data_IF_967111760887
#
_entry.id   IF_967111760887
#
_cell.length_a   1.000
_cell.length_b   1.000
_cell.length_c   1.000
_cell.angle_alpha   90.00
_cell.angle_beta   90.00
_cell.angle_gamma   90.00
#
_symmetry.space_group_name_H-M   'P 1'
#
loop_
_entity.id
_entity.type
_entity.pdbx_description
1 polymer ?
#
# COMPACT_ATOMS: atom_id res chain seq x y z
N UNK A 1 -102.93 38.24 42.09
CA UNK A 1 -102.66 36.75 42.66
C UNK A 1 -101.69 35.74 41.96
N UNK A 2 -100.48 35.16 42.66
CA UNK A 2 -100.54 34.02 42.11
C UNK A 2 -99.96 32.94 40.67
N UNK A 3 -99.21 33.21 40.80
CA UNK A 3 -98.28 32.47 40.19
C UNK A 3 -98.51 31.09 40.61
N UNK A 4 -98.34 29.89 39.86
CA UNK A 4 -97.85 28.03 39.85
C UNK A 4 -97.38 27.73 38.32
N UNK A 5 -96.20 27.85 38.71
CA UNK A 5 -95.11 26.96 38.20
C UNK A 5 -94.97 25.51 38.62
N UNK A 6 -94.93 25.02 36.75
CA UNK A 6 -94.58 23.73 36.99
C UNK A 6 -93.22 23.27 36.16
N UNK A 7 -92.67 23.04 36.65
CA UNK A 7 -91.29 22.52 36.24
C UNK A 7 -90.58 21.50 35.94
N UNK A 8 -90.68 20.93 34.68
CA UNK A 8 -89.70 19.60 34.41
C UNK A 8 -88.27 19.89 34.49
N UNK A 9 -88.08 18.48 35.32
CA UNK A 9 -86.77 18.48 35.54
C UNK A 9 -86.01 17.62 34.08
N UNK A 10 -85.10 18.47 33.39
CA UNK A 10 -83.90 17.44 32.69
C UNK A 10 -82.30 17.91 32.97
N UNK A 11 -81.66 16.99 33.56
CA UNK A 11 -80.55 17.14 34.35
C UNK A 11 -79.33 17.14 33.26
N UNK A 12 -78.67 18.21 33.23
CA UNK A 12 -77.14 18.04 32.77
C UNK A 12 -76.29 18.62 34.32
N UNK A 13 -75.49 17.27 34.97
CA UNK A 13 -74.91 17.76 35.66
C UNK A 13 -73.72 16.81 35.82
N UNK A 14 -73.47 16.25 35.07
CA UNK A 14 -72.23 15.27 34.70
C UNK A 14 -70.53 15.78 33.54
N UNK A 15 -71.37 17.07 32.44
CA UNK A 15 -70.21 17.42 31.58
C UNK A 15 -68.90 17.83 32.14
N UNK A 16 -69.39 19.26 33.16
CA UNK A 16 -68.89 20.16 33.74
C UNK A 16 -67.74 19.43 34.64
N UNK A 17 -67.64 18.51 35.37
CA UNK A 17 -66.84 18.00 36.27
C UNK A 17 -65.71 17.33 35.83
N UNK A 18 -65.96 16.91 34.28
CA UNK A 18 -64.72 16.44 33.36
C UNK A 18 -63.93 17.28 33.08
N UNK A 19 -64.36 18.35 32.52
CA UNK A 19 -63.82 19.51 31.74
C UNK A 19 -63.40 20.28 32.87
N UNK A 20 -63.39 20.37 34.16
CA UNK A 20 -63.00 21.28 35.00
C UNK A 20 -61.80 20.36 35.09
N UNK A 21 -61.99 19.19 35.79
CA UNK A 21 -60.66 18.62 36.24
C UNK A 21 -59.62 18.34 35.02
N UNK A 22 -59.79 18.16 34.02
CA UNK A 22 -58.76 18.04 32.63
C UNK A 22 -58.15 19.58 32.56
N UNK A 23 -58.62 20.90 32.76
CA UNK A 23 -58.55 22.14 32.95
C UNK A 23 -57.79 22.14 34.06
N UNK A 24 -58.10 22.29 35.42
CA UNK A 24 -56.63 21.83 36.62
C UNK A 24 -55.47 21.02 36.32
N UNK A 25 -55.69 20.34 35.31
CA UNK A 25 -54.54 19.48 35.25
C UNK A 25 -53.61 20.19 33.85
N UNK A 26 -54.12 20.80 33.08
CA UNK A 26 -53.78 21.79 32.30
C UNK A 26 -53.17 23.14 33.19
N UNK A 27 -53.77 23.64 33.72
CA UNK A 27 -53.29 24.53 34.45
C UNK A 27 -51.75 24.27 35.46
N UNK A 28 -52.25 23.09 36.04
CA UNK A 28 -50.57 22.60 36.78
C UNK A 28 -49.31 22.42 35.87
N UNK A 29 -50.51 21.78 34.37
CA UNK A 29 -48.58 21.36 33.23
C UNK A 29 -48.11 23.06 33.28
N UNK A 30 -49.20 23.65 32.96
CA UNK A 30 -48.67 24.91 32.39
C UNK A 30 -47.69 25.87 33.54
N UNK A 31 -47.96 25.79 34.74
CA UNK A 31 -46.84 25.81 35.82
C UNK A 31 -45.78 25.15 36.02
N UNK A 32 -45.83 24.20 35.48
CA UNK A 32 -44.40 23.31 35.67
C UNK A 32 -43.82 23.03 34.45
N UNK A 33 -44.24 23.95 33.34
CA UNK A 33 -43.41 24.19 32.01
C UNK A 33 -42.73 26.08 32.19
N UNK A 34 -43.78 26.17 32.79
CA UNK A 34 -43.61 27.86 32.90
C UNK A 34 -42.18 27.99 33.68
N UNK A 35 -41.90 26.78 34.97
CA UNK A 35 -40.82 26.64 36.38
C UNK A 35 -39.77 25.85 35.44
N UNK A 36 -40.21 25.34 34.33
CA UNK A 36 -38.96 24.20 33.57
C UNK A 36 -38.23 25.74 32.41
N UNK A 37 -39.11 25.98 31.95
CA UNK A 37 -38.49 27.51 31.00
C UNK A 37 -37.80 28.38 31.57
N UNK A 38 -38.44 28.58 33.31
CA UNK A 38 -37.64 29.71 34.00
C UNK A 38 -36.32 29.46 34.36
N UNK A 39 -36.14 28.24 34.58
CA UNK A 39 -34.63 27.29 35.25
C UNK A 39 -33.96 27.04 33.62
N UNK A 40 -34.13 27.14 32.52
CA UNK A 40 -33.63 26.71 31.38
C UNK A 40 -32.79 28.10 31.36
N UNK A 41 -34.12 29.48 31.26
CA UNK A 41 -33.72 30.65 30.95
C UNK A 41 -32.36 30.78 32.14
N UNK A 42 -32.54 30.76 33.55
CA UNK A 42 -31.38 31.03 33.91
C UNK A 42 -30.30 30.40 34.11
N UNK A 43 -30.59 29.18 33.78
CA UNK A 43 -29.45 28.01 33.08
C UNK A 43 -28.76 28.66 31.91
N UNK A 44 -29.31 29.39 31.51
CA UNK A 44 -28.73 30.02 30.03
C UNK A 44 -28.19 31.08 30.34
N UNK A 45 -28.82 32.04 31.18
CA UNK A 45 -27.85 32.76 31.59
C UNK A 45 -26.34 32.64 32.37
N UNK A 46 -26.67 31.26 32.97
CA UNK A 46 -24.88 30.91 33.81
C UNK A 46 -24.13 30.10 33.25
N UNK A 47 -24.63 30.09 31.84
CA UNK A 47 -23.38 29.80 30.65
C UNK A 47 -22.01 30.77 30.66
N UNK A 48 -20.98 30.74 31.14
CA UNK A 48 -19.55 31.15 31.60
C UNK A 48 -19.35 30.86 29.75
N UNK A 49 -18.37 32.50 29.45
CA UNK A 49 -18.06 32.61 28.14
C UNK A 49 -16.81 31.14 27.79
N UNK A 50 -16.48 30.58 28.79
CA UNK A 50 -15.90 29.61 28.73
C UNK A 50 -16.10 28.52 28.49
N UNK A 51 -17.49 27.69 28.81
CA UNK A 51 -18.32 27.20 28.41
C UNK A 51 -19.30 27.03 26.64
N UNK A 52 -19.10 28.64 26.72
CA UNK A 52 -19.91 28.89 25.87
C UNK A 52 -18.77 28.75 24.15
N UNK A 53 -17.48 29.18 24.48
CA UNK A 53 -16.61 28.71 23.49
C UNK A 53 -16.11 27.34 23.50
N UNK A 54 -15.95 26.36 24.66
CA UNK A 54 -15.63 25.09 24.34
C UNK A 54 -16.62 23.85 23.36
N UNK A 55 -17.70 24.41 23.71
CA UNK A 55 -18.73 24.14 22.90
C UNK A 55 -18.75 24.80 21.02
N UNK A 56 -18.46 25.95 20.84
CA UNK A 56 -18.67 26.36 19.84
C UNK A 56 -17.15 25.73 19.55
N UNK A 57 -15.84 25.20 20.17
CA UNK A 57 -14.77 24.01 19.08
C UNK A 57 -15.15 22.81 19.56
N UNK A 58 -16.07 22.33 20.40
CA UNK A 58 -16.35 21.13 20.05
C UNK A 58 -17.18 21.29 18.55
N UNK A 59 -18.17 21.96 18.47
CA UNK A 59 -19.01 22.13 17.10
C UNK A 59 -17.88 22.26 15.75
N UNK A 60 -17.09 22.88 16.17
CA UNK A 60 -15.82 23.46 14.86
C UNK A 60 -15.42 22.27 14.78
N UNK A 61 -15.09 21.44 15.59
CA UNK A 61 -14.32 20.04 15.54
C UNK A 61 -15.10 18.57 15.03
N UNK A 62 -16.25 18.96 15.20
CA UNK A 62 -16.86 17.76 15.28
C UNK A 62 -18.38 17.45 13.82
N UNK A 63 -18.17 18.80 12.97
CA UNK A 63 -19.03 18.69 11.91
C UNK A 63 -18.37 19.06 10.68
N UNK A 64 -18.56 17.75 10.08
CA UNK A 64 -17.95 17.98 8.43
C UNK A 64 -18.76 18.85 7.76
N UNK A 65 -18.05 19.95 7.14
CA UNK A 65 -19.31 20.41 6.28
C UNK A 65 -20.33 20.01 5.60
N UNK A 66 -20.54 18.66 5.39
CA UNK A 66 -21.50 18.03 4.76
C UNK A 66 -22.89 17.56 5.77
N UNK A 67 -22.44 17.79 7.18
CA UNK A 67 -23.24 17.16 8.11
C UNK A 67 -24.11 18.47 8.49
N UNK A 68 -23.04 19.90 8.46
CA UNK A 68 -23.95 20.94 8.39
C UNK A 68 -24.71 21.57 7.43
N UNK A 69 -24.43 20.67 5.63
CA UNK A 69 -25.34 21.05 4.92
C UNK A 69 -26.59 20.08 4.48
N UNK A 70 -26.37 19.14 5.17
CA UNK A 70 -27.29 18.02 5.62
C UNK A 70 -28.69 18.72 6.66
N UNK A 71 -28.00 18.87 7.57
CA UNK A 71 -28.82 19.65 8.68
C UNK A 71 -29.61 20.99 8.14
N UNK A 72 -28.53 21.60 7.52
CA UNK A 72 -29.55 22.76 6.86
C UNK A 72 -30.33 22.50 6.11
N UNK A 73 -30.17 21.29 5.38
CA UNK A 73 -31.82 20.75 4.39
C UNK A 73 -32.53 20.14 4.87
N UNK A 74 -32.50 19.91 6.04
CA UNK A 74 -33.22 19.01 7.15
C UNK A 74 -34.19 20.23 7.58
N UNK A 75 -33.55 20.77 8.71
CA UNK A 75 -34.46 22.03 8.74
C UNK A 75 -34.85 23.28 7.56
N UNK A 76 -34.82 23.37 6.72
CA UNK A 76 -35.12 24.05 5.46
C UNK A 76 -36.43 23.08 5.08
N UNK A 77 -36.45 21.96 5.32
CA UNK A 77 -37.53 20.88 4.29
C UNK A 77 -38.51 21.04 5.46
N UNK A 78 -38.34 21.14 6.92
CA UNK A 78 -38.90 21.30 7.59
C UNK A 78 -40.10 22.45 8.23
N UNK A 79 -39.29 23.49 7.39
CA UNK A 79 -39.89 24.66 7.62
C UNK A 79 -41.03 25.19 6.34
N UNK A 80 -40.59 24.17 5.55
CA UNK A 80 -41.63 24.14 4.35
C UNK A 80 -42.60 23.45 4.67
N UNK A 81 -42.48 22.15 5.66
CA UNK A 81 -43.82 21.47 5.81
C UNK A 81 -44.55 22.52 7.02
N UNK A 82 -43.39 22.83 8.37
CA UNK A 82 -44.31 23.85 8.68
C UNK A 82 -45.61 25.18 7.87
N UNK A 83 -44.78 25.85 7.17
CA UNK A 83 -45.58 26.75 6.16
C UNK A 83 -46.89 25.92 5.51
N UNK A 84 -46.80 24.87 5.12
CA UNK A 84 -47.66 24.20 4.54
C UNK A 84 -49.05 23.71 5.24
N UNK A 85 -48.58 23.39 6.27
CA UNK A 85 -49.53 23.35 8.11
C UNK A 85 -50.34 24.28 7.86
N UNK A 86 -49.37 25.44 8.09
CA UNK A 86 -49.95 26.66 8.91
C UNK A 86 -50.71 26.93 7.86
N UNK A 87 -50.65 27.24 6.43
CA UNK A 87 -51.73 27.89 5.50
C UNK A 87 -52.93 26.55 5.36
N UNK A 88 -52.71 25.23 5.34
CA UNK A 88 -53.63 24.20 5.44
C UNK A 88 -54.94 24.80 6.65
N UNK A 89 -53.96 24.89 8.14
CA UNK A 89 -54.90 24.94 9.02
C UNK A 89 -56.11 26.91 8.95
N UNK A 90 -54.70 27.23 8.38
CA UNK A 90 -55.53 29.06 8.02
C UNK A 90 -56.84 28.51 6.80
N UNK A 91 -56.54 27.36 6.20
CA UNK A 91 -57.66 27.27 4.88
C UNK A 91 -59.17 26.47 6.10
N UNK A 92 -58.75 25.97 6.73
CA UNK A 92 -59.58 25.06 7.56
C UNK A 92 -60.30 26.08 8.47
N UNK A 93 -60.07 26.52 9.27
CA UNK A 93 -60.40 27.83 10.08
C UNK A 93 -60.95 28.79 8.84
N UNK A 94 -60.42 29.41 7.45
CA UNK A 94 -61.45 30.51 6.82
C UNK A 94 -62.75 29.22 6.76
N UNK A 95 -62.65 27.85 6.34
CA UNK A 95 -63.81 27.30 5.84
C UNK A 95 -65.04 27.17 6.83
N UNK A 96 -64.15 26.68 7.95
CA UNK A 96 -65.35 26.64 9.36
C UNK A 96 -66.11 28.16 9.65
N UNK A 97 -65.14 29.35 9.27
CA UNK A 97 -66.17 30.32 9.69
C UNK A 97 -67.15 30.61 9.20
N UNK A 98 -66.52 30.19 7.34
CA UNK A 98 -67.62 30.36 5.91
C UNK A 98 -68.92 29.61 6.73
N UNK A 99 -68.99 28.03 6.99
CA UNK A 99 -70.26 27.47 7.16
C UNK A 99 -70.78 27.63 8.43
N UNK A 100 -69.74 28.40 9.80
CA UNK A 100 -70.52 28.86 10.97
C UNK A 100 -71.75 30.04 9.83
N UNK A 101 -71.30 31.06 9.14
CA UNK A 101 -71.27 32.40 8.87
C UNK A 101 -73.12 31.57 7.85
N UNK A 102 -73.09 30.59 6.97
CA UNK A 102 -73.92 29.93 6.24
C UNK A 102 -75.23 29.10 7.07
N UNK A 103 -74.34 28.58 8.34
CA UNK A 103 -75.45 27.80 9.59
C UNK A 103 -76.33 28.90 10.21
N UNK A 104 -75.69 30.56 10.16
CA UNK A 104 -76.26 31.25 11.21
C UNK A 104 -77.06 32.05 10.09
N UNK A 105 -76.94 32.31 9.06
CA UNK A 105 -78.05 32.71 7.80
C UNK A 105 -79.13 31.99 7.33
N UNK A 106 -79.04 30.71 7.32
CA UNK A 106 -79.68 29.46 7.84
C UNK A 106 -80.57 29.31 8.74
N UNK A 107 -80.38 29.42 9.79
CA UNK A 107 -81.18 29.86 11.06
C UNK A 107 -81.97 31.24 11.04
N UNK A 108 -81.46 32.08 11.06
CA UNK A 108 -81.84 33.18 10.87
C UNK A 108 -83.19 33.19 9.81
N UNK A 109 -83.00 32.48 8.26
CA UNK A 109 -83.73 32.89 7.33
C UNK A 109 -85.37 31.36 7.82
N UNK A 110 -84.77 30.38 8.73
CA UNK A 110 -85.53 29.36 9.37
C UNK A 110 -86.42 30.24 10.42
N UNK A 111 -85.97 30.74 10.99
CA UNK A 111 -86.65 31.51 12.03
C UNK A 111 -87.59 32.44 11.49
N UNK A 112 -87.36 33.16 10.31
CA UNK A 112 -88.14 34.08 9.30
C UNK A 112 -89.42 33.34 8.89
N UNK A 113 -89.24 31.96 8.63
CA UNK A 113 -89.97 31.13 8.07
C UNK A 113 -91.05 30.61 9.19
N UNK A 114 -90.55 30.31 10.13
CA UNK A 114 -91.53 29.75 11.10
C UNK A 114 -92.21 30.92 11.46
N UNK A 115 -92.35 32.68 11.69
CA UNK A 115 -92.95 33.64 12.08
C UNK A 115 -94.51 33.92 10.74
N UNK A 116 -93.88 33.24 9.53
CA UNK A 116 -94.78 33.58 8.72
C UNK A 116 -95.74 32.16 7.98
N UNK A 117 -95.62 31.39 8.91
CA UNK A 117 -96.31 30.04 8.50
C UNK A 117 -97.39 29.63 10.44
N UNK A 118 -97.81 30.19 10.97
CA UNK A 118 -98.50 29.97 11.95
C UNK A 118 -100.29 30.76 11.31
N UNK A 119 -100.01 31.32 10.50
CA UNK A 119 -101.66 31.48 10.07
C UNK A 119 -101.57 31.16 8.12
N UNK A 120 -101.97 29.59 7.90
CA UNK A 120 -102.92 29.35 7.39
C UNK A 120 -103.10 27.89 6.77
N UNK A 121 -103.90 27.03 6.33
CA UNK A 121 -104.54 26.17 5.60
C UNK A 121 -105.06 26.31 4.36
N UNK A 122 -104.45 25.94 3.50
CA UNK A 122 -105.35 26.18 2.22
C UNK A 122 -105.99 24.90 1.93
N UNK A 123 -106.50 25.10 1.13
CA UNK A 123 -107.90 24.13 0.74
C UNK A 123 -107.72 22.75 -0.27
N UNK A 124 -108.38 21.76 -0.57
CA UNK A 124 -107.91 20.28 -1.05
C UNK A 124 -108.46 20.98 -2.79
N UNK A 125 -108.50 21.71 -3.39
CA UNK A 125 -109.26 21.99 -4.54
C UNK A 125 -108.27 22.48 -5.85
N UNK A 126 -107.19 22.90 -5.65
CA UNK A 126 -106.05 23.11 -6.81
C UNK A 126 -105.15 21.73 -6.85
N UNK A 127 -105.84 20.59 -6.57
CA UNK A 127 -104.80 19.73 -6.29
C UNK A 127 -104.63 18.74 -7.41
N UNK A 128 -105.19 19.09 -8.76
CA UNK A 128 -105.21 18.07 -9.78
C UNK A 128 -103.90 18.96 -10.79
N UNK A 129 -104.46 19.67 -11.14
CA UNK A 129 -103.89 20.61 -12.40
C UNK A 129 -101.80 21.15 -11.90
N UNK A 130 -102.44 21.23 -10.24
CA UNK A 130 -100.85 21.10 -9.42
C UNK A 130 -100.08 19.71 -9.35
N UNK A 131 -100.52 18.62 -9.51
CA UNK A 131 -100.31 17.00 -9.51
C UNK A 131 -99.76 17.10 -10.79
N UNK A 132 -100.46 17.66 -12.15
CA UNK A 132 -99.79 17.35 -13.36
C UNK A 132 -98.87 17.98 -13.49
N UNK A 133 -98.81 19.12 -13.34
CA UNK A 133 -97.22 20.17 -13.26
C UNK A 133 -96.14 19.62 -12.50
N UNK A 134 -96.29 18.77 -11.11
CA UNK A 134 -95.64 18.33 -10.44
C UNK A 134 -95.16 16.80 -10.85
N UNK A 135 -96.03 16.40 -11.78
CA UNK A 135 -95.58 15.00 -12.48
C UNK A 135 -94.71 14.80 -13.50
N UNK A 136 -95.04 16.46 -14.37
CA UNK A 136 -94.08 17.02 -15.43
C UNK A 136 -92.26 17.06 -15.13
N UNK A 137 -92.51 17.60 -13.92
CA UNK A 137 -91.48 17.74 -14.05
C UNK A 137 -90.54 17.26 -13.42
N UNK A 138 -91.20 15.69 -12.60
CA UNK A 138 -90.72 14.76 -11.71
C UNK A 138 -89.87 14.19 -13.53
N UNK A 139 -90.86 13.80 -14.17
CA UNK A 139 -90.67 13.37 -15.58
C UNK A 139 -89.22 13.43 -16.24
N UNK A 140 -88.68 15.07 -16.45
CA UNK A 140 -88.18 16.19 -16.74
C UNK A 140 -86.70 15.72 -15.79
N UNK A 141 -87.22 15.40 -14.81
CA UNK A 141 -86.11 15.54 -13.34
C UNK A 141 -85.41 13.90 -13.85
N UNK A 142 -86.09 12.86 -14.08
CA UNK A 142 -85.66 11.28 -14.16
C UNK A 142 -85.19 11.47 -15.24
N UNK A 143 -85.20 11.91 -16.70
CA UNK A 143 -84.59 12.07 -17.63
C UNK A 143 -83.23 12.64 -17.92
N UNK A 144 -83.35 14.10 -17.41
CA UNK A 144 -82.22 14.56 -16.97
C UNK A 144 -81.01 13.42 -15.98
N UNK A 145 -81.46 13.39 -15.34
CA UNK A 145 -80.86 12.14 -14.31
C UNK A 145 -80.56 10.86 -14.73
N UNK A 146 -81.38 10.23 -15.81
CA UNK A 146 -80.22 9.10 -16.54
C UNK A 146 -79.84 9.48 -17.54
N UNK A 147 -79.70 10.61 -18.25
CA UNK A 147 -78.87 10.88 -19.17
C UNK A 147 -77.61 11.66 -18.20
N UNK A 148 -77.47 12.45 -17.32
CA UNK A 148 -76.45 12.74 -16.50
C UNK A 148 -75.99 10.82 -15.87
N UNK A 149 -76.54 10.24 -15.87
CA UNK A 149 -76.23 8.72 -15.57
C UNK A 149 -75.54 8.25 -16.86
N UNK A 150 -75.82 7.94 -17.99
CA UNK A 150 -74.88 7.87 -19.19
C UNK A 150 -73.61 8.54 -19.38
N UNK A 151 -73.92 9.70 -19.20
CA UNK A 151 -72.70 10.81 -19.16
C UNK A 151 -71.35 10.01 -18.14
N UNK A 152 -72.39 9.88 -16.86
CA UNK A 152 -71.43 9.79 -16.12
C UNK A 152 -70.47 7.83 -16.30
N UNK A 153 -71.32 7.29 -16.49
CA UNK A 153 -70.72 5.94 -17.01
C UNK A 153 -69.85 6.02 -18.42
N UNK A 154 -70.02 6.68 -18.80
CA UNK A 154 -69.25 6.79 -20.53
C UNK A 154 -67.54 7.52 -19.63
N UNK A 155 -67.87 8.58 -19.10
CA UNK A 155 -66.50 9.27 -18.14
C UNK A 155 -66.01 8.02 -17.60
N UNK A 156 -66.44 7.61 -16.94
CA UNK A 156 -66.20 6.47 -15.66
C UNK A 156 -65.28 5.17 -16.85
N UNK A 157 -65.66 4.73 -17.87
CA UNK A 157 -65.35 3.67 -18.89
C UNK A 157 -63.93 4.65 -19.35
N UNK A 158 -64.01 6.06 -20.07
CA UNK A 158 -62.56 6.55 -20.34
C UNK A 158 -61.73 6.40 -19.51
N UNK A 159 -62.50 7.03 -17.96
CA UNK A 159 -61.30 7.11 -17.12
C UNK A 159 -60.45 5.53 -16.49
N UNK A 160 -61.58 4.60 -17.04
CA UNK A 160 -60.51 3.04 -16.58
C UNK A 160 -59.78 2.97 -17.75
N UNK A 161 -60.23 3.39 -19.09
CA UNK A 161 -59.46 3.10 -20.14
C UNK A 161 -57.99 3.47 -19.92
N UNK A 162 -57.98 5.03 -20.00
CA UNK A 162 -56.74 5.79 -19.45
C UNK A 162 -55.66 5.22 -18.56
N UNK A 163 -56.58 4.46 -16.96
CA UNK A 163 -55.93 4.68 -15.98
C UNK A 163 -55.24 2.36 -16.50
N UNK A 164 -55.42 1.97 -17.07
CA UNK A 164 -55.26 0.60 -17.97
C UNK A 164 -54.06 0.97 -19.24
N UNK A 165 -54.17 2.21 -19.68
CA UNK A 165 -53.39 2.74 -20.40
C UNK A 165 -51.50 3.32 -19.71
N UNK A 166 -52.08 4.02 -18.77
CA UNK A 166 -51.03 4.44 -18.07
C UNK A 166 -50.39 3.44 -17.47
N UNK A 167 -51.08 2.01 -16.48
CA UNK A 167 -50.14 1.34 -15.91
C UNK A 167 -49.88 0.39 -17.16
N UNK A 168 -50.10 0.58 -18.24
CA UNK A 168 -49.25 -0.53 -19.07
C UNK A 168 -48.08 0.11 -19.80
N UNK A 169 -47.57 1.62 -19.54
CA UNK A 169 -46.57 2.71 -20.21
C UNK A 169 -45.54 2.81 -18.45
N UNK A 170 -46.60 2.77 -17.15
CA UNK A 170 -45.39 2.40 -16.15
C UNK A 170 -44.72 0.89 -16.65
N UNK A 171 -45.50 -0.08 -16.43
CA UNK A 171 -44.91 -1.16 -16.44
C UNK A 171 -43.91 -0.98 -17.41
N UNK A 172 -43.75 -0.89 -18.81
CA UNK A 172 -43.11 -0.29 -19.90
C UNK A 172 -41.62 -0.05 -19.85
N UNK A 173 -41.95 1.54 -18.53
CA UNK A 173 -40.56 1.95 -18.56
C UNK A 173 -40.01 1.59 -17.33
N UNK A 174 -40.65 0.43 -16.69
CA UNK A 174 -40.18 -0.41 -15.11
C UNK A 174 -39.52 -1.29 -15.59
N UNK A 175 -39.82 -2.00 -17.02
CA UNK A 175 -39.08 -2.54 -17.59
C UNK A 175 -37.40 -2.37 -18.64
N UNK A 176 -37.74 -1.59 -18.92
CA UNK A 176 -36.70 -0.71 -19.62
C UNK A 176 -35.51 0.14 -18.70
N UNK A 177 -36.02 0.56 -17.73
CA UNK A 177 -35.10 0.69 -17.05
C UNK A 177 -34.00 -0.17 -16.15
N UNK A 178 -34.95 -1.73 -16.42
CA UNK A 178 -34.31 -2.86 -15.28
C UNK A 178 -33.28 -2.97 -16.51
N UNK A 179 -33.73 -3.31 -18.13
CA UNK A 179 -32.80 -3.50 -19.15
C UNK A 179 -31.84 -2.78 -18.81
N UNK A 180 -31.67 -1.28 -18.64
CA UNK A 180 -30.86 -0.07 -18.71
C UNK A 180 -29.76 -0.75 -17.44
N UNK A 181 -30.47 -0.71 -16.34
CA UNK A 181 -29.61 -1.00 -15.06
C UNK A 181 -28.52 -2.47 -15.29
N UNK A 182 -29.23 -3.53 -15.94
CA UNK A 182 -28.57 -4.87 -16.16
C UNK A 182 -27.52 -4.49 -17.32
N UNK A 183 -27.66 -3.84 -18.34
CA UNK A 183 -26.58 -3.62 -19.67
C UNK A 183 -25.71 -2.48 -18.79
N UNK A 184 -25.84 -1.91 -18.08
CA UNK A 184 -24.73 -1.08 -17.05
C UNK A 184 -23.85 -1.44 -16.66
N UNK A 185 -24.43 -2.25 -15.37
CA UNK A 185 -24.13 -3.53 -14.53
C UNK A 185 -23.32 -4.37 -15.18
N UNK A 186 -23.46 -4.51 -16.63
CA UNK A 186 -22.73 -6.11 -17.32
C UNK A 186 -21.29 -5.30 -17.88
N UNK A 187 -21.56 -3.87 -18.52
CA UNK A 187 -20.30 -3.18 -18.72
C UNK A 187 -19.53 -2.76 -17.52
N UNK A 188 -19.97 -2.14 -16.54
CA UNK A 188 -18.95 -2.62 -15.38
C UNK A 188 -18.37 -3.51 -14.95
N UNK A 189 -18.69 -4.88 -15.33
CA UNK A 189 -18.12 -6.02 -15.09
C UNK A 189 -17.41 -6.25 -16.04
N UNK A 190 -17.70 -5.88 -17.48
CA UNK A 190 -16.59 -6.73 -18.30
C UNK A 190 -15.31 -5.44 -18.26
N UNK A 191 -15.37 -4.26 -17.89
CA UNK A 191 -14.38 -3.35 -17.62
C UNK A 191 -13.71 -3.81 -16.76
N UNK A 192 -14.09 -3.84 -15.14
CA UNK A 192 -13.29 -4.40 -14.34
C UNK A 192 -12.60 -6.04 -14.79
N UNK A 193 -12.78 -6.59 -14.81
CA UNK A 193 -12.78 -8.07 -15.45
C UNK A 193 -11.44 -7.32 -16.76
N UNK A 194 -11.54 -6.95 -17.33
CA UNK A 194 -10.40 -6.31 -18.14
C UNK A 194 -9.27 -5.74 -17.70
N UNK A 195 -10.05 -4.88 -16.68
CA UNK A 195 -8.61 -3.63 -15.53
C UNK A 195 -7.66 -5.32 -15.00
N UNK A 196 -8.69 -6.08 -14.15
CA UNK A 196 -7.73 -7.29 -13.47
C UNK A 196 -6.77 -7.87 -14.35
N UNK A 197 -7.52 -8.18 -15.51
CA UNK A 197 -6.32 -8.81 -16.94
C UNK A 197 -5.18 -7.90 -16.72
N UNK A 198 -5.55 -6.48 -17.38
CA UNK A 198 -4.53 -5.75 -17.49
C UNK A 198 -3.34 -5.83 -16.49
N UNK A 199 -4.01 -5.73 -15.25
CA UNK A 199 -2.98 -5.85 -13.85
C UNK A 199 -1.94 -6.46 -13.30
N UNK A 200 -2.46 -8.26 -14.04
CA UNK A 200 -1.76 -9.07 -13.84
C UNK A 200 -0.72 -9.72 -14.86
N UNK A 201 -1.02 -8.53 -16.38
CA UNK A 201 -0.33 -8.56 -17.31
C UNK A 201 1.01 -7.65 -16.87
N UNK A 202 0.41 -6.95 -16.60
CA UNK A 202 1.58 -5.05 -15.84
C UNK A 202 2.01 -6.27 -15.08
N UNK A 203 2.07 -6.81 -14.03
CA UNK A 203 2.44 -7.59 -12.85
C UNK A 203 3.41 -8.70 -13.66
N UNK A 204 2.89 -9.44 -14.52
CA UNK A 204 4.06 -10.12 -14.96
C UNK A 204 5.00 -9.58 -15.59
N UNK A 205 4.85 -8.83 -16.40
CA UNK A 205 6.00 -7.89 -17.29
C UNK A 205 7.22 -7.33 -16.39
N UNK A 206 6.45 -6.74 -15.31
CA UNK A 206 7.02 -6.71 -14.00
C UNK A 206 8.23 -7.14 -13.39
N UNK A 207 7.57 -8.48 -13.23
CA UNK A 207 8.52 -9.70 -12.55
C UNK A 207 9.29 -10.14 -13.91
N UNK A 208 9.30 -9.94 -15.07
CA UNK A 208 9.69 -10.35 -16.32
C UNK A 208 11.26 -9.25 -16.12
N UNK A 209 10.77 -8.37 -16.24
CA UNK A 209 11.89 -7.34 -16.13
C UNK A 209 12.99 -6.98 -15.16
N UNK A 210 12.41 -7.58 -13.90
CA UNK A 210 13.35 -7.72 -13.28
C UNK A 210 14.01 -8.52 -12.97
N UNK A 211 13.74 -9.87 -13.22
CA UNK A 211 14.60 -10.96 -13.47
C UNK A 211 15.94 -10.92 -14.38
N UNK A 212 15.23 -10.03 -15.23
CA UNK A 212 15.97 -9.89 -16.81
C UNK A 212 16.96 -8.91 -15.93
N UNK A 213 17.47 -7.74 -15.19
CA UNK A 213 17.59 -7.16 -14.53
C UNK A 213 18.86 -8.04 -13.79
N UNK A 214 18.16 -8.73 -12.88
CA UNK A 214 18.87 -9.41 -11.70
C UNK A 214 20.56 -10.47 -13.02
N UNK A 215 19.78 -11.08 -14.33
CA UNK A 215 20.48 -11.99 -14.31
C UNK A 215 21.90 -10.97 -15.15
N UNK A 216 20.92 -9.60 -16.04
CA UNK A 216 21.88 -9.03 -16.19
C UNK A 216 23.10 -8.47 -15.60
N UNK A 217 23.08 -8.58 -14.40
CA UNK A 217 23.88 -8.07 -13.39
C UNK A 217 24.79 -8.84 -12.98
N UNK A 218 23.97 -10.21 -13.05
CA UNK A 218 24.68 -11.71 -12.65
C UNK A 218 25.86 -11.87 -13.75
N UNK A 219 25.69 -11.69 -15.23
CA UNK A 219 26.45 -11.80 -16.33
C UNK A 219 27.47 -10.61 -15.89
N UNK A 220 27.38 -9.41 -15.83
CA UNK A 220 28.11 -8.15 -15.73
C UNK A 220 29.47 -8.93 -14.71
N UNK A 221 28.49 -9.41 -13.14
CA UNK A 221 29.79 -9.34 -12.75
C UNK A 221 30.65 -10.77 -12.74
N UNK A 222 30.43 -11.64 -13.24
CA UNK A 222 30.57 -12.93 -14.26
C UNK A 222 31.69 -12.48 -15.37
N UNK A 223 31.41 -11.28 -15.76
CA UNK A 223 32.27 -10.68 -17.22
C UNK A 223 33.51 -10.02 -16.43
N UNK A 224 33.50 -9.29 -15.37
CA UNK A 224 34.47 -8.57 -14.91
C UNK A 224 35.10 -9.42 -14.15
N UNK A 225 34.63 -10.59 -13.28
CA UNK A 225 35.52 -11.75 -13.04
C UNK A 225 36.17 -12.29 -13.59
N UNK A 226 35.93 -13.08 -15.11
CA UNK A 226 36.58 -13.09 -16.23
C UNK A 226 37.78 -12.54 -16.23
N UNK A 227 37.43 -11.32 -16.74
CA UNK A 227 38.18 -10.33 -17.13
C UNK A 227 39.36 -10.34 -16.37
N UNK A 228 39.67 -10.13 -14.86
CA UNK A 228 40.42 -10.31 -13.74
C UNK A 228 41.04 -11.27 -13.76
N UNK A 229 40.47 -12.48 -14.15
CA UNK A 229 40.98 -14.02 -14.49
C UNK A 229 42.09 -13.89 -15.61
N UNK A 230 41.55 -13.51 -16.58
CA UNK A 230 42.62 -13.36 -18.03
C UNK A 230 43.94 -12.33 -17.54
N UNK A 231 43.07 -11.40 -16.56
CA UNK A 231 44.62 -10.36 -16.52
C UNK A 231 45.87 -11.16 -15.44
N UNK A 232 45.14 -11.62 -14.62
CA UNK A 232 46.47 -12.02 -13.75
C UNK A 232 46.87 -13.35 -15.10
N UNK A 233 46.42 -14.14 -15.46
CA UNK A 233 46.84 -14.99 -16.07
C UNK A 233 47.92 -14.46 -17.02
N UNK A 234 47.44 -13.62 -17.97
CA UNK A 234 48.47 -12.84 -18.31
C UNK A 234 49.92 -12.35 -17.80
N UNK A 235 49.51 -11.48 -17.07
CA UNK A 235 50.59 -11.21 -15.91
C UNK A 235 51.23 -12.48 -15.49
N UNK A 236 51.06 -13.60 -15.38
CA UNK A 236 51.95 -14.80 -15.37
C UNK A 236 52.13 -15.19 -16.29
N UNK A 237 51.90 -15.28 -17.64
CA UNK A 237 52.60 -15.65 -19.17
C UNK A 237 53.74 -14.51 -18.98
N UNK A 238 53.91 -13.39 -19.03
CA UNK A 238 54.37 -12.22 -19.17
C UNK A 238 55.78 -12.62 -17.79
N UNK A 239 55.46 -12.93 -16.88
CA UNK A 239 56.62 -13.43 -15.84
C UNK A 239 57.64 -14.02 -16.27
N UNK A 240 56.61 -15.87 -17.00
CA UNK A 240 57.21 -17.02 -17.35
C UNK A 240 57.83 -17.01 -18.71
N UNK A 241 57.67 -15.94 -19.16
CA UNK A 241 58.56 -15.42 -20.79
C UNK A 241 59.79 -14.82 -20.08
N UNK A 242 60.19 -13.92 -19.03
CA UNK A 242 61.02 -13.35 -18.86
C UNK A 242 62.14 -14.32 -17.89
N UNK A 243 61.31 -15.28 -16.97
CA UNK A 243 62.10 -16.38 -16.41
C UNK A 243 62.66 -17.46 -17.38
N UNK A 244 62.04 -17.57 -18.74
CA UNK A 244 62.50 -18.53 -19.92
C UNK A 244 64.01 -17.71 -20.36
N UNK A 245 63.63 -16.45 -20.67
CA UNK A 245 64.57 -15.96 -21.08
C UNK A 245 66.19 -16.17 -20.64
N UNK A 246 65.89 -15.52 -18.86
CA UNK A 246 67.11 -15.58 -18.13
C UNK A 246 67.57 -17.39 -18.26
N UNK A 247 66.96 -18.32 -17.81
CA UNK A 247 67.10 -19.41 -18.46
C UNK A 247 67.98 -20.22 -19.48
N UNK A 248 67.71 -19.52 -20.58
CA UNK A 248 67.89 -19.33 -21.79
C UNK A 248 69.68 -19.07 -22.13
N UNK A 249 69.50 -17.65 -21.18
CA UNK A 249 71.08 -16.69 -21.24
C UNK A 249 72.13 -17.66 -20.06
N UNK A 250 71.24 -18.14 -19.27
CA UNK A 250 72.08 -19.15 -17.90
C UNK A 250 72.97 -20.38 -19.17
N UNK A 251 72.43 -21.11 -19.60
CA UNK A 251 72.09 -22.23 -20.52
C UNK A 251 73.33 -21.97 -21.56
N UNK A 252 73.01 -20.89 -22.19
CA UNK A 252 74.18 -20.04 -23.29
C UNK A 252 75.47 -20.24 -21.99
N UNK A 253 75.63 -19.31 -21.03
CA UNK A 253 76.42 -19.35 -20.31
C UNK A 253 77.37 -20.50 -19.96
N UNK A 254 76.70 -21.30 -19.10
CA UNK A 254 77.11 -22.81 -19.09
C UNK A 254 77.84 -23.49 -19.96
N UNK A 255 77.20 -23.30 -21.24
CA UNK A 255 77.96 -23.65 -22.76
C UNK A 255 79.07 -23.85 -23.18
N UNK A 256 79.56 -21.98 -22.84
CA UNK A 256 80.37 -20.87 -23.16
C UNK A 256 81.62 -21.48 -21.98
N UNK A 257 81.15 -21.89 -20.88
CA UNK A 257 82.02 -22.04 -19.55
C UNK A 257 82.50 -23.68 -19.75
N UNK A 258 81.86 -24.59 -20.26
CA UNK A 258 82.10 -25.71 -20.88
C UNK A 258 83.41 -25.93 -21.84
N UNK A 259 82.48 -25.14 -23.31
CA UNK A 259 83.40 -25.06 -23.66
C UNK A 259 85.08 -24.67 -23.60
N UNK A 260 85.03 -23.53 -22.84
CA UNK A 260 86.32 -22.75 -22.66
C UNK A 260 87.22 -23.80 -21.34
N UNK A 261 86.58 -24.83 -20.69
CA UNK A 261 86.90 -25.85 -20.00
C UNK A 261 87.72 -27.29 -20.89
N UNK A 262 86.74 -27.36 -22.21
CA UNK A 262 87.38 -28.63 -22.93
C UNK A 262 88.26 -27.80 -23.49
N UNK A 263 88.44 -26.30 -23.97
CA UNK A 263 89.96 -26.13 -24.30
C UNK A 263 90.87 -25.92 -23.55
N UNK A 264 90.92 -25.75 -22.73
CA UNK A 264 92.09 -25.32 -21.62
C UNK A 264 92.78 -26.96 -20.94
N UNK A 265 91.52 -28.09 -21.08
CA UNK A 265 91.75 -29.49 -20.82
C UNK A 265 92.65 -29.58 -22.30
N UNK A 266 92.44 -29.38 -23.29
CA UNK A 266 93.00 -29.94 -24.90
C UNK A 266 94.68 -29.20 -24.09
N UNK A 267 94.50 -27.74 -23.96
CA UNK A 267 95.63 -27.34 -24.12
C UNK A 267 96.94 -27.94 -22.88
N UNK A 268 95.76 -28.09 -21.51
CA UNK A 268 96.56 -28.94 -21.00
C UNK A 268 97.18 -30.12 -21.49
N UNK A 269 96.63 -30.66 -22.34
CA UNK A 269 97.09 -32.02 -22.83
C UNK A 269 98.46 -31.78 -23.85
N UNK A 270 98.55 -30.84 -24.44
CA UNK A 270 99.10 -30.35 -25.29
C UNK A 270 100.70 -30.22 -24.36
N UNK A 271 100.64 -29.25 -23.65
CA UNK A 271 101.46 -29.27 -22.85
C UNK A 271 102.13 -30.42 -21.89
N UNK A 272 101.74 -31.43 -21.18
CA UNK A 272 101.54 -32.25 -21.10
C UNK A 272 102.58 -33.19 -22.13
N UNK A 273 102.74 -33.44 -23.43
CA UNK A 273 102.84 -34.44 -23.94
C UNK A 273 104.28 -33.36 -24.88
N UNK A 274 104.52 -31.79 -24.28
CA UNK A 274 105.76 -31.20 -25.08
C UNK A 274 106.43 -31.53 -24.03
N UNK A 275 106.16 -31.38 -22.87
CA UNK A 275 106.92 -31.98 -21.27
C UNK A 275 107.46 -33.22 -21.44
N UNK A 276 106.74 -34.22 -21.75
CA UNK A 276 106.95 -35.56 -22.18
C UNK A 276 108.12 -35.46 -23.31
N UNK A 277 108.13 -34.81 -24.51
CA UNK A 277 109.12 -34.74 -25.45
C UNK A 277 110.64 -34.31 -24.84
N UNK A 278 110.24 -32.94 -24.07
CA UNK A 278 111.31 -32.14 -23.61
C UNK A 278 112.30 -33.20 -22.81
N UNK A 279 111.19 -33.95 -21.78
CA UNK A 279 112.07 -34.94 -20.77
C UNK A 279 112.58 -36.43 -21.41
N UNK A 280 111.86 -37.00 -22.41
CA UNK A 280 112.96 -37.48 -23.55
C UNK A 280 114.45 -37.29 -24.16
N UNK A 281 114.12 -36.25 -24.44
CA UNK A 281 115.52 -35.40 -25.02
C UNK A 281 116.45 -35.11 -23.43
N UNK A 282 115.69 -35.02 -22.64
CA UNK A 282 117.03 -34.70 -21.47
C UNK A 282 117.58 -35.65 -21.02
N UNK A 283 116.46 -36.68 -21.37
CA UNK A 283 117.42 -38.19 -20.90
C UNK A 283 118.70 -38.54 -22.03
N UNK A 284 117.93 -38.25 -23.37
CA UNK A 284 118.88 -38.77 -24.39
C UNK A 284 120.26 -37.88 -24.00
N UNK A 285 120.20 -37.00 -23.53
CA UNK A 285 121.28 -36.23 -23.38
C UNK A 285 122.16 -36.56 -21.93
N UNK A 286 121.47 -37.06 -21.17
CA UNK A 286 121.82 -38.07 -19.82
C UNK A 286 122.88 -38.88 -20.66
N UNK A 287 121.79 -39.97 -21.43
CA UNK A 287 122.64 -40.75 -21.66
C UNK A 287 124.15 -40.53 -22.39
N UNK A 288 124.02 -39.67 -23.19
CA UNK A 288 124.91 -39.64 -23.95
C UNK A 288 126.22 -38.69 -23.67
N UNK A 289 126.01 -38.44 -21.94
CA UNK A 289 126.63 -37.60 -21.08
C UNK A 289 127.07 -38.94 -20.09
N UNK A 290 126.29 -39.76 -20.07
CA UNK A 290 127.10 -41.50 -19.34
C UNK A 290 127.76 -42.07 -20.11
N UNK A 291 127.82 -41.96 -21.59
CA UNK A 291 129.11 -42.46 -22.57
C UNK A 291 130.30 -41.78 -22.21
N UNK A 292 130.84 -40.51 -21.83
CA UNK A 292 131.84 -40.14 -21.90
C UNK A 292 132.62 -40.18 -20.64
N UNK A 293 132.19 -40.60 -19.16
CA UNK A 293 132.52 -41.30 -18.08
C UNK A 293 131.84 -42.87 -17.52
N UNK A 294 132.59 -43.36 -17.21
CA UNK A 294 132.50 -44.99 -17.14
C UNK A 294 132.82 -45.11 -15.63
N UNK A 295 132.57 -44.91 -14.75
CA UNK A 295 132.95 -44.77 -13.65
C UNK A 295 131.56 -45.09 -12.44
N UNK A 296 131.47 -45.96 -11.80
CA UNK A 296 130.35 -46.13 -10.35
C UNK A 296 131.26 -46.10 -8.85
N UNK A 297 130.94 -46.15 -7.95
CA UNK A 297 129.59 -45.31 -7.70
C UNK A 297 129.82 -44.39 -6.21
N UNK A 298 128.65 -44.42 -5.82
CA UNK A 298 128.67 -43.67 -4.14
C UNK A 298 128.67 -42.67 -3.56
N UNK A 299 127.42 -42.06 -3.16
CA UNK A 299 126.87 -41.52 -1.72
C UNK A 299 125.60 -41.38 -1.33
N UNK A 300 124.82 -41.86 -0.54
CA UNK A 300 124.10 -41.10 -0.15
C UNK A 300 124.04 -39.16 0.69
N UNK A 301 122.84 -38.63 0.67
CA UNK A 301 123.00 -37.51 1.24
C UNK A 301 121.86 -36.42 0.79
N UNK A 302 120.75 -36.04 0.57
CA UNK A 302 120.09 -35.65 2.32
C UNK A 302 118.47 -35.61 1.71
N UNK A 303 117.57 -36.16 2.31
CA UNK A 303 116.71 -35.08 2.48
C UNK A 303 116.33 -33.98 2.55
N UNK A 304 115.01 -33.42 2.13
CA UNK A 304 113.91 -32.38 2.28
C UNK A 304 113.78 -32.37 0.57
N UNK A 305 113.04 -32.63 0.19
CA UNK A 305 111.69 -32.24 -0.96
C UNK A 305 110.51 -33.16 -0.80
N UNK A 306 109.59 -33.21 0.03
CA UNK A 306 108.44 -34.04 0.18
C UNK A 306 107.56 -32.74 1.08
N UNK A 307 107.28 -31.65 1.10
CA UNK A 307 106.75 -30.92 1.97
C UNK A 307 105.52 -30.15 1.11
N UNK A 308 104.55 -30.00 0.96
CA UNK A 308 103.63 -29.41 0.20
C UNK A 308 103.20 -29.63 -1.25
N UNK A 309 102.22 -30.88 -0.64
CA UNK A 309 100.86 -30.92 -1.54
C UNK A 309 100.03 -32.14 -0.77
N UNK A 310 99.76 -32.07 0.59
CA UNK A 310 98.66 -32.82 1.10
C UNK A 310 98.05 -31.09 1.94
N UNK A 311 96.78 -30.67 0.74
CA UNK A 311 95.98 -29.88 1.64
C UNK A 311 95.29 -30.80 1.86
N UNK A 312 95.71 -30.81 3.86
CA UNK A 312 94.92 -31.57 4.59
C UNK A 312 93.36 -30.36 4.74
N UNK A 313 92.24 -31.62 4.32
CA UNK A 313 91.32 -30.82 4.71
C UNK A 313 91.01 -31.14 6.65
N UNK A 314 91.41 -29.76 6.77
CA UNK A 314 90.76 -29.06 8.39
C UNK A 314 90.48 -27.70 7.96
N UNK A 315 89.19 -27.27 7.39
CA UNK A 315 88.86 -26.46 7.71
C UNK A 315 88.20 -26.70 8.88
N UNK A 316 88.17 -26.08 10.26
CA UNK A 316 87.32 -26.24 10.87
C UNK A 316 86.07 -25.19 10.04
N UNK A 317 84.91 -26.33 10.17
CA UNK A 317 83.75 -25.56 9.83
C UNK A 317 83.64 -23.95 10.35
N UNK A 318 83.01 -22.72 9.58
CA UNK A 318 82.79 -21.85 10.58
C UNK A 318 81.42 -22.26 10.40
N UNK A 319 81.12 -22.16 12.18
CA UNK A 319 79.72 -22.31 12.10
C UNK A 319 79.00 -21.74 11.22
N UNK A 320 78.26 -22.19 9.97
CA UNK A 320 77.36 -21.41 9.49
C UNK A 320 76.53 -20.63 10.30
N UNK A 321 76.69 -19.38 10.97
CA UNK A 321 75.57 -18.43 11.51
C UNK A 321 75.00 -18.62 10.41
N UNK A 322 73.50 -18.97 10.00
CA UNK A 322 72.42 -19.33 8.70
C UNK A 322 72.20 -17.63 9.14
N UNK A 323 72.50 -17.00 8.27
CA UNK A 323 71.87 -15.11 8.20
C UNK A 323 70.25 -15.67 8.24
N UNK A 324 69.34 -16.25 8.61
CA UNK A 324 68.41 -16.86 9.05
C UNK A 324 68.39 -17.13 10.41
N UNK A 325 69.63 -16.43 11.47
CA UNK A 325 69.04 -16.85 13.02
C UNK A 325 69.42 -15.05 13.03
N UNK A 326 68.94 -14.08 12.02
CA UNK A 326 69.06 -12.85 12.62
C UNK A 326 67.56 -12.32 11.82
N UNK A 327 66.78 -13.18 11.75
CA UNK A 327 65.38 -12.47 11.43
C UNK A 327 64.33 -13.69 11.92
N UNK A 328 63.20 -13.27 12.72
CA UNK A 328 62.37 -13.98 13.69
C UNK A 328 61.11 -13.95 12.95
N UNK A 329 60.36 -15.09 13.24
CA UNK A 329 59.06 -15.14 12.93
C UNK A 329 58.55 -15.51 14.44
N UNK A 330 56.97 -14.82 13.84
CA UNK A 330 56.15 -14.64 15.30
C UNK A 330 54.95 -15.67 14.78
N UNK A 331 54.57 -16.64 15.85
CA UNK A 331 53.34 -17.15 16.10
C UNK A 331 52.73 -16.54 15.93
N UNK A 332 51.25 -16.74 15.01
CA UNK A 332 50.26 -15.50 15.41
C UNK A 332 49.01 -15.73 15.76
N UNK A 333 49.01 -16.69 16.32
CA UNK A 333 48.17 -16.74 17.99
C UNK A 333 48.96 -16.60 19.20
N UNK A 334 49.98 -16.83 19.76
CA UNK A 334 50.54 -16.73 20.63
C UNK A 334 51.47 -15.48 20.56
N UNK A 335 52.23 -14.98 19.53
CA UNK A 335 53.07 -14.12 19.19
C UNK A 335 54.41 -15.04 20.06
N UNK A 336 54.55 -15.87 20.18
CA UNK A 336 56.04 -16.50 20.07
C UNK A 336 56.49 -16.83 19.49
N UNK A 337 58.22 -15.89 19.46
CA UNK A 337 58.89 -15.58 18.49
C UNK A 337 60.36 -16.72 18.25
N UNK A 338 60.37 -17.08 16.73
CA UNK A 338 60.99 -17.93 16.38
C UNK A 338 62.14 -17.76 15.38
N UNK A 339 63.68 -18.28 15.37
CA UNK A 339 64.06 -17.88 14.75
C UNK A 339 63.91 -18.11 13.52
N UNK A 340 64.00 -17.61 12.15
CA UNK A 340 63.79 -18.26 10.51
C UNK A 340 64.90 -19.47 10.67
N UNK A 341 65.86 -19.74 11.18
CA UNK A 341 66.24 -21.27 10.84
C UNK A 341 65.75 -22.18 11.41
N UNK A 342 64.59 -22.07 12.30
CA UNK A 342 63.96 -22.94 12.84
C UNK A 342 62.39 -23.11 13.04
N UNK A 343 62.32 -22.59 11.78
CA UNK A 343 61.06 -22.37 10.55
C UNK A 343 59.66 -23.48 10.79
N UNK A 344 60.16 -24.92 11.21
CA UNK A 344 59.76 -25.80 11.20
C UNK A 344 59.51 -26.47 12.62
N UNK A 345 59.80 -25.83 13.55
CA UNK A 345 59.48 -25.52 15.03
C UNK A 345 58.43 -24.86 15.42
N UNK A 346 58.25 -23.54 14.52
CA UNK A 346 57.08 -22.59 14.38
C UNK A 346 55.98 -23.65 13.91
N UNK A 347 56.00 -24.05 12.78
CA UNK A 347 55.16 -24.84 11.97
C UNK A 347 54.15 -26.14 12.89
N UNK A 348 54.99 -26.94 13.64
CA UNK A 348 54.82 -27.76 14.60
C UNK A 348 54.16 -26.72 15.72
N UNK A 349 54.68 -25.73 16.21
CA UNK A 349 53.91 -25.39 17.30
C UNK A 349 52.80 -24.83 17.17
N UNK A 350 52.29 -23.79 15.95
CA UNK A 350 51.06 -23.58 14.74
C UNK A 350 50.01 -24.45 15.01
N UNK A 351 50.57 -25.27 14.97
CA UNK A 351 50.13 -26.92 14.62
C UNK A 351 48.83 -27.21 15.88
N UNK A 352 49.79 -26.65 17.01
CA UNK A 352 48.80 -27.62 18.54
C UNK A 352 48.75 -25.49 19.44
N UNK A 353 48.88 -24.46 18.86
CA UNK A 353 48.96 -23.25 19.28
C UNK A 353 46.86 -22.86 18.66
N UNK A 354 45.92 -23.52 19.82
CA UNK A 354 44.48 -23.38 19.45
C UNK A 354 44.65 -21.81 20.03
N UNK A 355 43.91 -21.01 19.41
CA UNK A 355 43.71 -19.03 19.84
C UNK A 355 43.74 -19.19 21.09
#
# INVERSE_FOLDING_TARGET
MNSKILGNKLGLKHGTFKMDVELEKLKKENETLKKTLEEITKSKEILTDTERNRLLEETKKGASRDVLESQLKDALEKNQQWLVYDQQREAYVKGLMARIFELEQLGNSNQKILQLTTDAPVEAKQDEEQKKYYDRLLLKAKKDLEDERKFTAQLKSQLSDMQVEYEAQKTKMNALSEQLRSLQNSDIKQNDELKMCFKDKLQKLRNELELSKQNLEEEKSRTTELTNQVKVLNMSLLKQRKDQDRISALELQIQRCAADFENEKADRQNVQQQLHKVLKEVRKVQEQKRDVYNIAPLCNFHADFEEKLTIREQHPSPKHTSLLDESFLECPNCKKVYPTSQHRELLAHIDFCTS
#
